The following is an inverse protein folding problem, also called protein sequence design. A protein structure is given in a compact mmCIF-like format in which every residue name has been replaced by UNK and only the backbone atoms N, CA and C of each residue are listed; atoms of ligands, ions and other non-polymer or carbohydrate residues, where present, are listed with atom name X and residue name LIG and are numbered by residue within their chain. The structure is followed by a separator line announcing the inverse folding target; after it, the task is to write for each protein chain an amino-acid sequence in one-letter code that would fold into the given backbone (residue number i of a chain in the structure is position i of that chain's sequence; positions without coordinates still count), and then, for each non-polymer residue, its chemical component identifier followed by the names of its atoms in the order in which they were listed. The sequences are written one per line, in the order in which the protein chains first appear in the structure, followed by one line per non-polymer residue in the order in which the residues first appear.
data_IF_572934974505
#
_entry.id   IF_572934974505
#
_cell.length_a   1.000
_cell.length_b   1.000
_cell.length_c   1.000
_cell.angle_alpha   90.00
_cell.angle_beta   90.00
_cell.angle_gamma   90.00
#
_symmetry.space_group_name_H-M   'P 1'
#
loop_
_entity.id
_entity.type
_entity.pdbx_description
1 polymer ?
#
# COMPACT_ATOMS: atom_id res chain seq x y z
N UNK A 1 -40.27 34.16 -46.05
CA UNK A 1 -39.74 33.33 -45.40
C UNK A 1 -38.47 33.61 -45.12
N UNK A 2 -38.72 33.40 -43.92
CA UNK A 2 -37.66 33.91 -42.73
C UNK A 2 -36.66 32.11 -42.42
N UNK A 3 -35.32 32.70 -42.90
CA UNK A 3 -34.80 31.41 -42.61
C UNK A 3 -33.77 32.03 -41.29
N UNK A 4 -34.13 31.53 -40.35
CA UNK A 4 -33.51 31.46 -39.22
C UNK A 4 -32.69 30.13 -38.99
N UNK A 5 -31.78 30.17 -39.64
CA UNK A 5 -30.29 29.71 -39.51
C UNK A 5 -29.56 30.35 -38.22
N UNK A 6 -30.19 29.42 -36.64
CA UNK A 6 -29.49 29.80 -35.26
C UNK A 6 -28.17 29.01 -34.97
N UNK A 7 -27.11 30.30 -35.38
CA UNK A 7 -25.96 29.80 -35.15
C UNK A 7 -26.06 29.22 -33.38
N UNK A 8 -26.14 28.07 -33.31
CA UNK A 8 -25.18 27.61 -32.15
C UNK A 8 -24.53 27.70 -31.70
N UNK A 9 -24.57 27.82 -30.56
CA UNK A 9 -23.00 28.80 -29.65
C UNK A 9 -22.44 27.72 -29.27
N UNK A 10 -20.92 27.34 -30.07
CA UNK A 10 -20.09 26.54 -29.87
C UNK A 10 -19.28 26.65 -27.99
N UNK A 11 -19.49 27.79 -27.68
CA UNK A 11 -18.27 28.23 -26.74
C UNK A 11 -18.76 27.56 -25.57
N UNK A 12 -20.32 27.24 -24.77
CA UNK A 12 -20.90 26.78 -23.91
C UNK A 12 -20.42 25.23 -23.33
N UNK A 13 -20.44 23.98 -24.87
CA UNK A 13 -20.12 23.13 -24.67
C UNK A 13 -18.32 22.52 -24.57
N UNK A 14 -17.28 23.28 -24.67
CA UNK A 14 -16.00 23.36 -24.80
C UNK A 14 -15.73 23.52 -23.48
N UNK A 15 -16.10 24.37 -22.97
CA UNK A 15 -15.73 24.63 -21.91
C UNK A 15 -16.23 23.30 -20.45
N UNK A 16 -17.15 22.57 -21.12
CA UNK A 16 -17.30 21.67 -20.39
C UNK A 16 -16.83 20.65 -20.48
N UNK A 17 -16.90 20.31 -21.71
CA UNK A 17 -15.85 19.31 -22.36
C UNK A 17 -14.26 19.19 -21.87
N UNK A 18 -13.62 20.45 -21.68
CA UNK A 18 -12.15 20.71 -21.04
C UNK A 18 -12.46 20.31 -19.43
N UNK A 19 -13.14 21.00 -18.83
CA UNK A 19 -13.51 20.66 -17.39
C UNK A 19 -13.59 19.04 -17.11
N UNK A 20 -14.52 18.19 -18.09
CA UNK A 20 -14.66 16.69 -17.91
C UNK A 20 -13.30 15.97 -18.39
N UNK A 21 -12.32 16.46 -19.48
CA UNK A 21 -11.50 15.93 -19.61
C UNK A 21 -10.52 16.13 -18.32
N UNK A 22 -10.06 17.50 -18.00
CA UNK A 22 -9.66 17.34 -16.33
C UNK A 22 -9.69 16.82 -15.55
N UNK A 23 -11.21 16.87 -15.36
CA UNK A 23 -11.48 15.49 -14.11
C UNK A 23 -10.95 14.49 -14.04
N UNK A 24 -11.33 14.03 -15.52
CA UNK A 24 -10.76 12.07 -15.75
C UNK A 24 -9.22 11.96 -15.23
N UNK A 25 -8.33 13.68 -16.24
CA UNK A 25 -6.89 13.03 -16.11
C UNK A 25 -6.61 13.34 -14.46
N UNK A 26 -6.89 13.95 -13.80
CA UNK A 26 -6.53 14.30 -12.37
C UNK A 26 -7.37 13.06 -11.36
N UNK A 27 -8.33 12.42 -12.08
CA UNK A 27 -9.15 11.15 -11.26
C UNK A 27 -7.83 9.75 -12.09
N UNK A 28 -7.67 10.06 -13.14
CA UNK A 28 -6.58 8.78 -13.88
C UNK A 28 -5.35 8.80 -13.12
N UNK A 29 -4.62 10.14 -12.61
CA UNK A 29 -3.41 9.93 -12.55
C UNK A 29 -3.09 9.93 -10.87
N UNK A 30 -4.76 10.47 -10.00
CA UNK A 30 -4.91 10.08 -8.89
C UNK A 30 -4.47 8.62 -8.41
N UNK A 31 -5.48 7.32 -9.40
CA UNK A 31 -5.48 6.04 -9.29
C UNK A 31 -4.11 5.55 -9.54
N UNK A 32 -3.37 6.44 -10.26
CA UNK A 32 -2.24 5.53 -10.75
C UNK A 32 -1.50 6.08 -9.96
N UNK A 33 -1.15 7.21 -9.63
CA UNK A 33 -0.54 7.31 -8.08
C UNK A 33 -0.73 6.55 -6.63
N UNK A 34 -1.79 6.24 -6.56
CA UNK A 34 -2.51 5.43 -5.50
C UNK A 34 -2.03 4.07 -5.37
N UNK A 35 -2.12 3.42 -6.72
CA UNK A 35 -1.39 2.23 -7.38
C UNK A 35 -0.07 2.24 -7.21
N UNK A 36 0.98 2.76 -7.52
CA UNK A 36 2.00 2.93 -7.69
C UNK A 36 2.59 2.96 -5.95
N UNK A 37 1.89 3.95 -5.55
CA UNK A 37 2.59 4.22 -3.75
C UNK A 37 1.97 2.72 -3.50
N UNK A 38 0.94 1.82 -3.49
CA UNK A 38 0.40 0.76 -2.74
C UNK A 38 1.15 -0.48 -3.53
N UNK A 39 1.57 -0.72 -5.13
CA UNK A 39 2.61 -1.46 -4.79
C UNK A 39 4.10 -1.19 -4.57
N UNK A 40 4.53 0.04 -4.10
CA UNK A 40 5.83 0.35 -3.83
C UNK A 40 5.73 -0.09 -2.08
N UNK A 41 4.81 -0.04 -1.65
CA UNK A 41 4.61 -0.46 -0.24
C UNK A 41 4.78 -2.09 0.03
N UNK A 42 3.77 -2.81 -1.12
CA UNK A 42 3.74 -4.25 -1.08
C UNK A 42 5.15 -4.29 -1.32
N UNK A 43 6.02 -4.10 -1.99
CA UNK A 43 7.19 -4.91 -2.49
C UNK A 43 8.60 -4.75 -1.75
N UNK A 44 7.94 -3.48 -0.74
CA UNK A 44 9.23 -3.10 0.39
C UNK A 44 8.77 -4.25 1.44
N UNK A 45 7.18 -4.57 1.65
CA UNK A 45 6.72 -5.99 2.83
C UNK A 45 7.68 -7.02 2.13
N UNK A 46 6.89 -7.26 1.22
CA UNK A 46 7.54 -8.56 0.43
C UNK A 46 8.68 -8.86 0.91
N UNK A 47 9.77 -7.89 0.49
CA UNK A 47 11.57 -7.97 0.40
C UNK A 47 11.99 -8.24 1.53
N UNK A 48 11.10 -7.24 2.99
CA UNK A 48 10.86 -7.58 4.25
C UNK A 48 10.99 -8.77 4.83
N UNK A 49 9.92 -9.42 4.64
CA UNK A 49 9.36 -10.74 4.93
C UNK A 49 10.49 -12.05 4.17
N UNK A 50 10.47 -11.56 3.01
CA UNK A 50 11.78 -12.45 2.52
C UNK A 50 13.09 -12.39 3.62
N UNK A 51 13.91 -11.33 3.79
CA UNK A 51 14.79 -10.67 4.70
C UNK A 51 14.22 -11.75 5.66
N UNK A 52 13.20 -11.47 6.61
CA UNK A 52 13.15 -11.83 7.66
C UNK A 52 13.16 -13.42 7.92
N UNK A 53 12.08 -14.09 6.99
CA UNK A 53 11.96 -15.84 7.02
C UNK A 53 13.22 -16.22 7.06
N UNK A 54 14.35 -15.52 5.99
CA UNK A 54 15.38 -16.96 5.66
C UNK A 54 16.44 -16.23 6.96
N UNK A 55 16.09 -15.16 7.47
CA UNK A 55 16.97 -15.09 8.62
C UNK A 55 16.96 -16.23 9.72
N UNK A 56 15.06 -16.64 10.39
CA UNK A 56 14.94 -16.90 11.01
C UNK A 56 14.66 -18.57 10.66
N UNK A 57 14.99 -19.03 9.21
CA UNK A 57 15.24 -19.91 8.28
C UNK A 57 13.48 -20.74 8.47
N UNK A 58 12.81 -19.92 8.39
CA UNK A 58 11.19 -20.63 8.30
C UNK A 58 11.23 -20.99 6.30
N UNK A 59 10.13 -21.56 6.23
CA UNK A 59 9.59 -21.84 4.96
C UNK A 59 8.21 -21.29 4.68
N UNK A 60 8.59 -20.16 3.49
CA UNK A 60 7.04 -18.98 3.49
C UNK A 60 6.30 -20.24 2.81
N UNK A 61 4.84 -20.18 3.09
CA UNK A 61 4.12 -21.14 2.44
C UNK A 61 3.11 -20.34 1.08
N UNK A 62 2.64 -18.67 0.96
CA UNK A 62 1.77 -18.63 0.00
C UNK A 62 2.36 -17.26 -0.49
N UNK A 63 4.17 -17.27 -0.11
CA UNK A 63 4.44 -16.00 -1.27
C UNK A 63 4.23 -14.79 -0.76
N UNK A 64 2.88 -14.35 -0.48
CA UNK A 64 2.09 -13.34 -0.19
C UNK A 64 2.03 -12.60 1.04
N UNK A 65 2.19 -11.29 0.43
CA UNK A 65 1.84 -10.29 2.21
C UNK A 65 0.50 -9.60 1.67
N UNK A 66 0.11 -9.88 2.64
CA UNK A 66 -2.48 -9.55 2.53
C UNK A 66 -1.75 -7.50 3.63
N UNK A 67 -2.30 -6.70 2.78
CA UNK A 67 -2.34 -5.60 3.81
C UNK A 67 -3.42 -6.02 4.63
N UNK A 68 -3.36 -5.55 6.11
CA UNK A 68 -4.11 -6.17 7.24
C UNK A 68 -4.57 -4.67 7.85
N UNK A 69 -3.61 -3.94 8.21
CA UNK A 69 -4.37 -2.06 8.50
C UNK A 69 -3.59 -1.25 7.66
N UNK A 70 -4.30 -0.29 7.31
CA UNK A 70 -3.78 1.00 6.76
C UNK A 70 -3.86 1.98 8.47
N UNK A 71 -2.86 2.48 8.81
CA UNK A 71 -3.23 4.03 9.88
C UNK A 71 -2.35 5.39 9.53
N UNK A 72 -2.77 6.10 9.68
CA UNK A 72 -2.28 7.90 9.94
C UNK A 72 -1.67 7.53 11.39
N UNK A 73 -0.81 7.58 11.90
CA UNK A 73 -0.05 7.94 13.02
C UNK A 73 0.74 9.09 12.87
N UNK A 74 0.64 9.91 14.23
CA UNK A 74 1.62 11.19 14.55
C UNK A 74 2.68 10.90 15.20
N UNK A 75 3.93 11.01 14.77
CA UNK A 75 5.23 10.29 15.18
C UNK A 75 6.57 11.45 14.97
N UNK A 76 7.62 11.87 15.79
CA UNK A 76 8.57 12.38 15.77
C UNK A 76 8.18 14.00 14.69
N UNK A 77 7.36 14.23 15.14
CA UNK A 77 6.34 15.89 15.03
C UNK A 77 6.19 15.70 13.50
N UNK A 78 5.93 14.54 12.93
CA UNK A 78 5.65 14.03 11.31
C UNK A 78 4.21 13.50 11.62
N UNK A 79 3.65 13.71 10.33
CA UNK A 79 2.03 12.03 9.88
C UNK A 79 3.13 11.16 9.26
N UNK A 80 3.09 10.31 9.88
CA UNK A 80 3.68 8.98 9.09
C UNK A 80 2.54 7.91 8.88
N UNK A 81 2.32 7.26 7.70
CA UNK A 81 1.50 6.38 7.71
C UNK A 81 2.35 4.92 8.04
N UNK A 82 1.75 4.40 8.77
CA UNK A 82 1.87 2.97 9.15
C UNK A 82 0.88 2.31 8.37
N UNK A 83 1.49 0.96 7.80
CA UNK A 83 0.92 0.17 7.10
C UNK A 83 1.40 -1.15 7.43
N UNK A 84 0.58 -2.12 8.34
CA UNK A 84 0.91 -3.60 8.69
C UNK A 84 -0.05 -4.58 7.87
N UNK A 85 1.27 -5.50 7.18
CA UNK A 85 1.02 -6.32 6.72
C UNK A 85 1.44 -7.57 7.33
N UNK A 86 -0.40 -8.44 7.11
CA UNK A 86 0.03 -9.75 7.84
C UNK A 86 0.27 -11.26 6.42
N UNK A 87 1.05 -12.09 7.21
CA UNK A 87 2.01 -13.49 6.18
C UNK A 87 1.81 -14.55 6.72
N UNK A 88 1.92 -15.40 6.29
CA UNK A 88 1.52 -17.00 6.81
C UNK A 88 3.08 -17.62 6.19
N UNK A 89 3.69 -18.43 7.65
CA UNK A 89 4.25 -19.32 7.49
C UNK A 89 4.52 -20.68 8.38
N UNK A 90 5.48 -21.41 7.78
CA UNK A 90 5.45 -22.49 8.35
C UNK A 90 6.77 -23.36 8.80
N UNK A 91 6.86 -23.72 10.23
CA UNK A 91 8.10 -23.77 10.56
C UNK A 91 8.83 -25.47 10.06
N UNK A 92 7.41 -26.43 10.01
CA UNK A 92 8.07 -27.97 10.23
C UNK A 92 7.06 -28.55 9.02
N UNK A 93 6.07 -28.10 8.41
CA UNK A 93 5.16 -28.05 6.86
C UNK A 93 3.93 -28.55 7.31
N UNK A 94 3.91 -28.66 8.71
CA UNK A 94 2.43 -29.36 8.87
C UNK A 94 1.62 -28.70 10.18
N UNK A 95 2.25 -27.22 10.93
CA UNK A 95 1.79 -25.88 11.43
C UNK A 95 1.42 -24.54 10.67
N UNK A 96 0.76 -23.63 10.70
CA UNK A 96 0.54 -22.70 9.53
C UNK A 96 0.79 -21.84 11.05
N UNK A 97 1.73 -20.89 10.74
CA UNK A 97 1.90 -19.31 11.72
C UNK A 97 1.45 -17.89 11.11
N UNK A 98 1.56 -17.17 11.68
CA UNK A 98 0.78 -16.23 11.19
C UNK A 98 1.63 -15.31 11.59
N UNK A 99 2.22 -13.91 10.69
CA UNK A 99 3.31 -13.13 11.28
C UNK A 99 2.42 -11.81 10.43
N UNK A 100 3.08 -10.12 11.43
CA UNK A 100 3.09 -9.45 10.84
C UNK A 100 3.58 -8.60 10.86
N UNK A 101 4.08 -7.46 9.73
CA UNK A 101 5.26 -7.03 9.33
C UNK A 101 4.82 -4.78 8.86
N UNK A 102 5.45 -4.20 9.97
CA UNK A 102 4.78 -2.95 9.84
C UNK A 102 5.45 -2.06 8.96
N UNK A 103 5.08 -1.37 7.98
CA UNK A 103 5.99 -0.94 7.02
C UNK A 103 5.58 1.26 7.14
N UNK A 104 6.53 2.02 8.07
CA UNK A 104 6.23 3.14 7.98
C UNK A 104 7.05 4.18 7.25
N UNK A 105 6.52 5.48 6.38
CA UNK A 105 6.87 5.85 5.64
C UNK A 105 7.94 5.15 4.06
N UNK A 106 7.40 3.90 3.97
CA UNK A 106 8.18 3.15 2.75
C UNK A 106 9.54 2.46 3.52
N UNK A 107 9.78 2.31 4.80
CA UNK A 107 10.80 1.76 5.49
C UNK A 107 9.99 0.24 6.39
N UNK A 108 10.34 -0.45 6.57
CA UNK A 108 10.35 -1.58 7.58
C UNK A 108 10.26 -0.87 8.98
N UNK A 109 9.08 -0.99 10.00
CA UNK A 109 9.20 -0.33 11.12
C UNK A 109 9.29 -1.53 12.26
N UNK A 110 9.05 -2.79 12.50
CA UNK A 110 8.74 -3.58 13.51
C UNK A 110 8.14 -4.70 12.84
N UNK A 111 8.93 -6.04 12.96
CA UNK A 111 7.80 -6.89 12.87
C UNK A 111 7.65 -7.97 13.64
N UNK A 112 6.14 -8.75 14.03
CA UNK A 112 5.85 -9.44 14.74
C UNK A 112 6.04 -10.83 14.24
N UNK A 113 6.59 -11.95 15.15
CA UNK A 113 6.33 -13.45 14.80
C UNK A 113 5.35 -13.81 16.00
N UNK A 114 3.91 -14.54 15.72
CA UNK A 114 3.58 -15.62 16.42
C UNK A 114 3.84 -16.81 17.05
N UNK A 115 4.64 -16.76 17.85
CA UNK A 115 5.32 -17.89 18.40
C UNK A 115 4.58 -18.94 19.27
N UNK A 116 4.06 -20.08 19.45
CA UNK A 116 3.22 -21.16 20.60
C UNK A 116 3.71 -20.19 22.23
N UNK A 117 4.94 -19.87 21.97
CA UNK A 117 5.52 -19.76 23.37
C UNK A 117 5.55 -18.14 23.98
N UNK A 118 5.43 -17.37 23.03
CA UNK A 118 5.08 -15.94 23.07
C UNK A 118 5.27 -14.67 21.86
N UNK A 119 4.54 -13.74 21.19
CA UNK A 119 5.25 -13.15 20.45
C UNK A 119 6.09 -12.30 20.20
N UNK A 120 7.23 -13.01 19.34
CA UNK A 120 8.68 -12.67 19.17
C UNK A 120 8.45 -10.82 18.23
N UNK A 121 9.21 -9.87 18.90
CA UNK A 121 8.91 -8.39 18.43
C UNK A 121 10.23 -8.43 17.58
N UNK A 122 10.30 -7.59 16.56
CA UNK A 122 11.96 -7.12 15.96
C UNK A 122 11.69 -5.82 15.76
N UNK A 123 12.56 -4.66 16.08
CA UNK A 123 12.60 -3.66 15.84
C UNK A 123 13.40 -3.79 14.50
N UNK A 124 12.69 -3.36 13.48
CA UNK A 124 13.39 -3.30 12.19
C UNK A 124 14.13 -1.47 11.63
N UNK A 125 13.86 -0.70 12.82
CA UNK A 125 14.22 0.52 12.24
C UNK A 125 15.85 0.31 12.23
N UNK A 126 16.57 1.19 11.83
CA UNK A 126 17.74 1.01 11.20
C UNK A 126 18.05 2.14 13.03
N UNK A 127 18.97 1.58 13.61
CA UNK A 127 19.69 2.00 15.07
C UNK A 127 20.13 3.59 14.50
N UNK A 128 19.65 4.29 14.53
CA UNK A 128 20.29 5.86 14.41
C UNK A 128 21.73 6.18 15.24
#
# INVERSE_FOLDING_TARGET
MENSNAFKPAGRTTERLMHEALALLLAAGGLAGLWTWSTAGRECALRGVEKLCRELALQRLDESVALHRLALRWGHGRLVVLRVYRFEFSRDGAQRHTGEVALTNGALAWARVHHPEGAIYLDLRPAG
#
